data_IF_215344557532
#
_entry.id   IF_215344557532
#
_cell.length_a   1.000
_cell.length_b   1.000
_cell.length_c   1.000
_cell.angle_alpha   90.00
_cell.angle_beta   90.00
_cell.angle_gamma   90.00
#
_symmetry.space_group_name_H-M   'P 1'
#
loop_
_entity.id
_entity.type
_entity.pdbx_description
1 polymer ?
#
# COMPACT_ATOMS: atom_id res chain seq x y z
N UNK A 1 20.10 7.04 21.25
CA UNK A 1 18.92 6.50 20.31
C UNK A 1 18.87 7.51 19.07
N UNK A 2 19.61 7.71 17.91
CA UNK A 2 19.00 8.82 16.45
C UNK A 2 17.96 8.62 16.42
N UNK A 3 17.16 9.04 16.36
CA UNK A 3 15.64 9.40 15.27
C UNK A 3 16.27 9.77 14.46
N UNK A 4 15.68 8.42 13.48
CA UNK A 4 16.34 8.81 11.86
C UNK A 4 15.33 9.54 11.51
N UNK A 5 14.75 10.43 11.06
CA UNK A 5 14.34 11.52 10.47
C UNK A 5 13.78 10.72 9.48
N UNK A 6 11.98 10.11 9.65
CA UNK A 6 11.66 9.62 8.57
C UNK A 6 10.96 10.50 8.05
N UNK A 7 11.96 11.11 6.80
CA UNK A 7 11.13 11.77 5.61
C UNK A 7 9.77 11.50 5.32
N UNK A 8 8.64 12.11 6.00
CA UNK A 8 7.17 12.41 5.64
C UNK A 8 6.75 12.80 4.32
N UNK A 9 6.10 12.49 3.68
CA UNK A 9 5.87 13.38 2.20
C UNK A 9 4.14 13.01 2.13
N UNK A 10 3.51 13.97 1.47
CA UNK A 10 1.85 13.59 1.21
C UNK A 10 1.77 12.60 0.05
N UNK A 11 1.27 11.60 0.10
CA UNK A 11 0.78 10.64 -1.08
C UNK A 11 -0.17 11.34 -1.88
N UNK A 12 -0.19 10.95 -3.06
CA UNK A 12 -1.21 11.18 -3.97
C UNK A 12 -1.40 9.63 -4.85
N UNK A 13 -2.78 9.27 -4.52
CA UNK A 13 -2.50 8.07 -6.09
C UNK A 13 -4.21 8.37 -6.80
N UNK A 14 -4.17 8.06 -8.14
CA UNK A 14 -5.05 8.20 -8.74
C UNK A 14 -5.32 6.97 -9.98
N UNK A 15 -6.30 6.80 -10.21
CA UNK A 15 -6.79 5.88 -10.93
C UNK A 15 -7.64 6.53 -12.11
N UNK A 16 -7.13 6.41 -12.84
CA UNK A 16 -7.99 7.09 -14.47
C UNK A 16 -8.85 6.38 -15.12
N UNK A 17 -10.11 6.54 -15.08
CA UNK A 17 -10.81 5.22 -15.91
C UNK A 17 -11.69 5.63 -16.70
N UNK A 18 -12.77 4.96 -17.58
CA UNK A 18 -13.83 5.13 -18.64
C UNK A 18 -14.92 5.80 -17.54
N UNK A 19 -15.91 6.30 -17.91
CA UNK A 19 -16.77 6.84 -17.23
C UNK A 19 -17.78 5.79 -16.01
N UNK A 20 -17.37 6.37 -14.45
CA UNK A 20 -17.64 5.71 -13.67
C UNK A 20 -19.24 6.10 -13.09
N UNK A 21 -20.10 4.67 -12.79
CA UNK A 21 -21.91 4.56 -12.73
C UNK A 21 -22.03 6.12 -11.56
N UNK A 22 -22.47 6.66 -11.80
CA UNK A 22 -22.69 8.21 -11.23
C UNK A 22 -23.30 7.76 -9.92
N UNK A 23 -24.50 6.86 -9.70
CA UNK A 23 -24.96 6.38 -8.49
C UNK A 23 -23.91 6.11 -7.65
N UNK A 24 -22.77 5.50 -7.83
CA UNK A 24 -21.86 4.38 -7.37
C UNK A 24 -20.35 5.82 -6.74
N UNK A 25 -20.46 6.63 -7.68
CA UNK A 25 -19.02 7.86 -8.12
C UNK A 25 -18.62 7.98 -6.37
N UNK A 26 -19.50 8.09 -5.60
CA UNK A 26 -19.45 9.09 -3.87
C UNK A 26 -18.49 7.86 -3.51
N UNK A 27 -19.15 6.83 -3.09
CA UNK A 27 -19.12 5.36 -2.58
C UNK A 27 -17.82 4.87 -2.88
N UNK A 28 -17.55 4.72 -4.44
CA UNK A 28 -16.26 4.21 -4.60
C UNK A 28 -14.66 5.43 -5.01
N UNK A 29 -14.94 6.45 -4.89
CA UNK A 29 -14.00 7.16 -4.22
C UNK A 29 -13.86 6.81 -2.44
N UNK A 30 -14.65 7.18 -1.77
CA UNK A 30 -14.86 6.99 -0.10
C UNK A 30 -14.18 5.88 0.09
N UNK A 31 -14.63 4.72 -0.53
CA UNK A 31 -14.11 2.78 -0.33
C UNK A 31 -12.23 2.80 -0.75
N UNK A 32 -12.09 3.72 -2.34
CA UNK A 32 -10.94 3.69 -2.78
C UNK A 32 -9.67 4.37 -1.76
N UNK A 33 -9.91 5.69 -1.51
CA UNK A 33 -9.29 6.11 -0.34
C UNK A 33 -9.47 5.86 0.88
N UNK A 34 -10.21 5.11 1.55
CA UNK A 34 -10.50 5.01 2.75
C UNK A 34 -9.62 3.53 3.10
N UNK A 35 -9.95 2.77 2.26
CA UNK A 35 -9.05 1.02 1.94
C UNK A 35 -7.49 1.60 2.07
N UNK A 36 -6.91 2.11 1.02
CA UNK A 36 -5.67 3.06 1.04
C UNK A 36 -5.37 3.23 2.06
N UNK A 37 -5.46 4.31 3.07
CA UNK A 37 -5.31 4.57 3.97
C UNK A 37 -5.28 3.28 5.42
N UNK A 38 -6.35 2.94 5.57
CA UNK A 38 -6.44 1.90 6.53
C UNK A 38 -5.43 1.12 5.96
N UNK A 39 -5.01 0.32 5.26
CA UNK A 39 -3.57 -0.80 4.52
C UNK A 39 -2.57 0.07 4.87
N UNK A 40 -2.31 1.51 4.58
CA UNK A 40 -1.06 2.09 4.53
C UNK A 40 -0.87 2.23 6.41
N UNK A 41 -1.77 2.86 7.21
CA UNK A 41 -1.67 2.68 8.08
C UNK A 41 -1.31 1.02 9.05
N UNK A 42 -2.25 0.24 9.02
CA UNK A 42 -2.04 -1.06 9.17
C UNK A 42 -0.29 -1.41 8.59
N UNK A 43 0.21 -1.13 7.94
CA UNK A 43 1.63 -1.23 7.66
C UNK A 43 2.98 -0.51 8.64
N UNK A 44 2.08 0.58 9.14
CA UNK A 44 3.00 1.49 9.97
C UNK A 44 3.40 2.96 9.10
N UNK A 45 3.13 3.13 8.08
CA UNK A 45 3.87 3.61 6.74
C UNK A 45 2.78 5.05 6.87
N UNK A 46 1.84 5.43 7.64
CA UNK A 46 1.04 6.24 8.03
C UNK A 46 0.67 6.62 9.51
N UNK A 47 1.34 8.36 9.47
CA UNK A 47 1.26 8.83 11.33
C UNK A 47 -0.35 8.79 12.01
N UNK A 48 -0.96 8.72 12.99
CA UNK A 48 -1.61 8.82 13.84
C UNK A 48 -2.54 10.01 13.18
N UNK A 49 -2.08 11.14 13.06
CA UNK A 49 -2.64 12.69 12.44
C UNK A 49 -2.75 12.40 10.70
N UNK A 50 -2.44 11.58 10.10
CA UNK A 50 -2.92 11.30 8.52
C UNK A 50 -4.09 12.16 8.31
N UNK A 51 -4.37 12.46 7.05
CA UNK A 51 -5.70 13.52 6.52
C UNK A 51 -6.05 12.43 5.87
N UNK A 52 -7.42 11.88 5.16
CA UNK A 52 -7.37 11.11 3.50
C UNK A 52 -8.10 12.27 3.31
N UNK A 53 -7.88 12.91 1.94
CA UNK A 53 -9.14 13.02 1.03
C UNK A 53 -9.41 12.62 0.24
N UNK A 54 -10.26 11.76 0.09
CA UNK A 54 -10.87 10.81 -1.47
C UNK A 54 -11.34 12.14 -2.40
N UNK A 55 -10.70 11.81 -3.88
CA UNK A 55 -11.27 12.41 -4.97
C UNK A 55 -12.25 11.26 -5.78
N UNK A 56 -12.84 11.65 -6.57
CA UNK A 56 -13.95 11.13 -7.31
C UNK A 56 -14.91 12.01 -8.31
N UNK A 57 -14.12 11.87 -9.57
CA UNK A 57 -15.18 12.46 -10.91
C UNK A 57 -15.26 10.95 -11.64
N UNK A 58 -16.66 11.78 -12.72
CA UNK A 58 -16.81 10.45 -13.59
C UNK A 58 -15.82 9.71 -14.72
N UNK A 59 -14.31 10.22 -14.45
CA UNK A 59 -13.56 9.35 -14.79
C UNK A 59 -12.17 9.07 -14.34
N UNK A 60 -12.49 9.36 -12.48
CA UNK A 60 -11.28 9.04 -12.04
C UNK A 60 -12.04 8.61 -9.92
N UNK A 61 -11.07 8.11 -9.69
CA UNK A 61 -10.75 7.58 -8.49
C UNK A 61 -9.54 8.09 -7.68
N UNK A 62 -9.57 9.29 -6.83
CA UNK A 62 -8.40 9.46 -6.29
C UNK A 62 -8.05 9.09 -4.89
N UNK A 63 -6.94 9.18 -4.10
CA UNK A 63 -6.58 9.71 -3.04
C UNK A 63 -5.46 10.74 -2.17
N UNK A 64 -5.63 11.35 -1.89
CA UNK A 64 -4.75 12.34 -1.11
C UNK A 64 -4.32 12.20 0.47
N UNK A 65 -3.12 11.48 0.86
CA UNK A 65 -3.17 11.44 1.93
C UNK A 65 -1.58 11.83 3.04
N UNK A 66 -1.80 12.54 4.12
CA UNK A 66 -0.99 13.44 4.51
C UNK A 66 0.05 12.43 5.04
N UNK A 67 1.59 12.67 5.50
CA UNK A 67 2.58 12.78 6.47
C UNK A 67 2.50 10.58 5.98
N UNK A 68 2.79 10.43 4.87
CA UNK A 68 2.43 9.61 4.47
C UNK A 68 4.73 8.85 4.56
N UNK A 69 5.18 7.63 5.55
CA UNK A 69 6.65 7.54 5.45
C UNK A 69 6.85 6.53 4.28
N UNK A 70 8.34 7.36 3.77
CA UNK A 70 9.19 6.22 2.95
C UNK A 70 9.27 4.76 3.20
N UNK A 71 9.53 4.46 4.44
CA UNK A 71 9.23 3.64 5.17
C UNK A 71 9.26 3.42 6.63
N UNK A 72 8.12 2.32 6.31
CA UNK A 72 7.96 2.03 8.06
C UNK A 72 8.82 2.22 8.92
N UNK A 73 8.85 2.17 10.27
CA UNK A 73 9.62 2.09 11.05
C UNK A 73 9.59 0.22 11.78
N UNK A 74 11.14 -0.16 12.01
CA UNK A 74 11.44 -1.41 12.09
C UNK A 74 11.00 -1.73 13.70
N UNK A 75 10.24 -2.90 13.75
CA UNK A 75 9.49 -3.21 15.19
C UNK A 75 10.32 -4.50 15.71
N UNK A 76 10.61 -4.15 16.98
CA UNK A 76 10.83 -4.90 17.75
C UNK A 76 9.62 -6.07 18.60
N UNK A 77 10.00 -7.43 18.08
CA UNK A 77 8.77 -8.73 18.31
C UNK A 77 9.68 -9.78 18.85
N UNK A 78 8.94 -10.19 19.51
CA UNK A 78 8.96 -11.35 20.58
C UNK A 78 8.29 -12.31 19.77
N UNK A 79 9.18 -13.38 18.94
CA UNK A 79 8.81 -14.64 18.14
C UNK A 79 8.71 -15.88 19.42
N UNK A 80 7.50 -16.22 19.40
CA UNK A 80 7.72 -17.69 20.42
C UNK A 80 8.19 -18.67 19.80
N UNK A 81 9.03 -19.50 19.90
CA UNK A 81 9.71 -20.71 19.29
C UNK A 81 8.57 -21.66 19.61
N UNK A 82 8.96 -22.43 20.92
CA UNK A 82 8.73 -23.42 21.21
C UNK A 82 8.73 -23.58 22.74
N UNK A 83 7.44 -25.04 23.49
CA UNK A 83 8.00 -25.09 24.76
C UNK A 83 9.59 -25.30 25.61
N UNK A 84 10.13 -24.98 26.35
CA UNK A 84 11.53 -25.06 27.26
C UNK A 84 11.42 -26.32 27.20
N UNK A 85 10.50 -27.24 27.41
CA UNK A 85 10.96 -29.18 27.32
C UNK A 85 11.15 -29.38 25.86
N UNK A 86 10.70 -28.62 25.16
CA UNK A 86 10.39 -29.23 23.58
C UNK A 86 12.04 -28.86 23.02
N UNK A 87 12.24 -27.41 23.73
CA UNK A 87 13.58 -26.54 22.91
C UNK A 87 14.96 -26.62 23.20
N UNK A 88 15.20 -27.07 24.60
CA UNK A 88 16.42 -27.60 25.65
C UNK A 88 16.09 -28.91 26.75
N UNK A 89 17.41 -29.75 26.28
CA UNK A 89 17.58 -30.66 26.94
C UNK A 89 17.72 -30.85 28.45
N UNK A 90 17.96 -31.56 29.16
CA UNK A 90 18.20 -31.48 30.86
C UNK A 90 19.27 -30.79 31.07
N UNK A 91 20.39 -30.63 30.28
CA UNK A 91 21.32 -30.00 30.49
C UNK A 91 21.38 -28.45 30.14
N UNK A 92 20.10 -27.90 29.99
CA UNK A 92 19.29 -26.70 28.65
C UNK A 92 20.31 -26.31 27.51
N UNK A 93 21.11 -27.71 26.83
CA UNK A 93 21.41 -27.54 25.57
C UNK A 93 20.04 -27.40 24.46
N UNK A 94 20.12 -26.89 23.26
CA UNK A 94 19.60 -26.47 22.06
C UNK A 94 19.01 -28.12 21.53
N UNK A 95 18.06 -28.85 21.74
CA UNK A 95 17.60 -29.81 20.66
C UNK A 95 17.82 -29.80 19.53
N UNK A 96 17.99 -30.69 18.33
CA UNK A 96 17.69 -30.44 17.05
C UNK A 96 16.09 -29.98 16.33
N UNK A 97 15.14 -29.78 17.32
CA UNK A 97 13.96 -29.43 17.00
C UNK A 97 14.38 -27.89 16.78
N UNK A 98 14.74 -27.21 17.80
CA UNK A 98 15.11 -25.84 18.16
C UNK A 98 15.93 -25.04 17.21
N UNK A 99 16.97 -26.23 16.94
CA UNK A 99 17.98 -25.99 15.55
C UNK A 99 17.24 -25.91 14.81
N UNK A 100 16.63 -26.39 14.36
CA UNK A 100 16.18 -26.25 12.93
C UNK A 100 14.60 -25.27 12.64
N UNK A 101 14.17 -24.81 14.00
CA UNK A 101 12.79 -23.61 14.13
C UNK A 101 13.91 -22.32 14.00
N UNK A 102 15.02 -22.09 14.61
CA UNK A 102 15.86 -21.37 14.36
C UNK A 102 16.52 -21.04 13.43
N UNK A 103 16.99 -21.67 12.56
CA UNK A 103 17.28 -21.74 11.22
C UNK A 103 16.55 -21.25 10.64
N UNK A 104 15.19 -21.78 10.17
CA UNK A 104 14.05 -21.42 9.40
C UNK A 104 13.34 -19.99 9.65
N UNK A 105 14.11 -19.73 10.55
CA UNK A 105 14.26 -18.01 11.39
C UNK A 105 15.13 -17.17 10.45
N UNK A 106 16.32 -17.36 10.03
CA UNK A 106 17.58 -17.02 9.56
C UNK A 106 17.83 -16.64 10.85
N UNK A 107 18.05 -17.67 12.28
CA UNK A 107 18.66 -17.25 12.72
C UNK A 107 19.91 -18.14 13.44
N UNK A 108 21.04 -17.50 13.96
CA UNK A 108 22.30 -18.46 14.57
C UNK A 108 21.61 -19.32 15.48
N UNK A 109 22.82 -20.27 15.42
CA UNK A 109 22.74 -20.92 16.93
C UNK A 109 23.13 -20.43 18.38
N UNK A 110 24.18 -19.71 17.83
CA UNK A 110 24.82 -18.66 19.01
C UNK A 110 23.56 -17.44 19.30
N UNK A 111 22.36 -17.58 18.77
CA UNK A 111 21.77 -16.76 19.72
C UNK A 111 20.76 -17.71 21.44
N UNK A 112 20.83 -18.95 20.98
CA UNK A 112 20.22 -19.66 22.27
C UNK A 112 20.51 -19.29 23.39
N UNK A 113 21.54 -19.07 24.03
CA UNK A 113 22.06 -18.10 25.44
C UNK A 113 21.16 -17.02 25.55
N UNK A 114 20.33 -15.96 24.56
CA UNK A 114 19.52 -14.87 24.61
C UNK A 114 18.13 -15.37 24.23
N UNK A 115 17.76 -16.49 24.33
CA UNK A 115 16.15 -17.11 24.51
C UNK A 115 15.61 -16.45 25.52
N UNK A 116 14.50 -15.87 25.80
CA UNK A 116 14.00 -15.70 26.87
C UNK A 116 13.20 -16.81 27.29
N UNK A 117 12.60 -16.83 28.28
CA UNK A 117 11.97 -18.24 29.06
C UNK A 117 10.84 -16.95 29.70
N UNK A 118 9.34 -17.44 29.20
CA UNK A 118 8.50 -16.58 29.68
C UNK A 118 7.18 -17.58 29.67
N UNK A 119 6.30 -17.84 30.75
CA UNK A 119 4.85 -18.29 30.87
C UNK A 119 4.05 -18.36 29.64
N UNK A 120 3.51 -18.82 29.21
CA UNK A 120 2.76 -19.65 28.16
C UNK A 120 1.66 -20.74 28.78
N UNK A 121 0.96 -20.11 29.18
CA UNK A 121 -0.21 -20.74 30.10
C UNK A 121 0.14 -21.85 31.17
N UNK A 122 0.49 -23.00 31.42
CA UNK A 122 0.76 -23.45 32.02
C UNK A 122 2.10 -24.16 32.08
N UNK A 123 2.92 -24.43 31.23
CA UNK A 123 4.33 -24.30 31.00
C UNK A 123 5.28 -23.38 30.65
N UNK A 124 6.39 -23.09 30.53
CA UNK A 124 7.60 -21.93 30.03
C UNK A 124 7.34 -22.30 28.49
N UNK A 125 7.32 -21.26 27.62
CA UNK A 125 7.73 -20.93 26.22
C UNK A 125 9.32 -20.19 26.20
N UNK A 126 10.21 -21.12 25.07
CA UNK A 126 11.49 -19.77 24.16
C UNK A 126 10.72 -18.79 23.76
N UNK A 127 11.27 -17.90 23.84
CA UNK A 127 10.97 -16.34 23.05
C UNK A 127 12.42 -15.77 22.62
N UNK A 128 12.51 -15.84 20.92
CA UNK A 128 13.55 -14.87 20.28
C UNK A 128 13.05 -13.24 20.46
N UNK A 129 13.69 -12.41 20.34
CA UNK A 129 13.76 -11.03 20.82
C UNK A 129 14.68 -10.85 18.94
N UNK A 130 13.36 -10.38 18.08
CA UNK A 130 13.75 -10.38 16.60
C UNK A 130 13.78 -8.62 16.30
N UNK A 131 13.78 -8.50 15.41
CA UNK A 131 13.91 -6.89 14.56
C UNK A 131 12.89 -7.32 13.23
N UNK A 132 11.17 -7.28 13.28
CA UNK A 132 10.41 -6.99 11.90
C UNK A 132 11.16 -5.80 10.84
N UNK A 133 11.55 -5.47 9.84
CA UNK A 133 11.82 -4.80 9.30
C UNK A 133 10.74 -4.10 8.48
N UNK A 134 10.40 -2.85 9.18
CA UNK A 134 9.48 -1.53 8.22
C UNK A 134 9.11 -2.27 6.59
N UNK A 135 8.14 -2.08 6.60
CA UNK A 135 7.66 -1.98 4.78
C UNK A 135 8.33 -0.98 4.72
N UNK A 136 8.92 -0.93 3.07
CA UNK A 136 8.66 0.20 2.04
C UNK A 136 7.86 0.54 1.71
N UNK A 137 7.90 2.15 1.01
CA UNK A 137 6.65 2.81 0.77
C UNK A 137 5.87 2.37 -0.57
N UNK A 138 7.12 1.96 -1.69
CA UNK A 138 7.36 1.42 -2.63
C UNK A 138 6.18 -0.54 -2.41
N UNK A 139 6.33 -1.28 -1.68
CA UNK A 139 5.87 -2.47 -1.32
C UNK A 139 4.44 -2.22 -0.37
N UNK A 140 4.33 -1.81 -0.12
CA UNK A 140 3.46 -0.81 1.22
C UNK A 140 2.14 -0.30 0.15
N UNK A 141 2.57 0.35 -0.86
CA UNK A 141 1.49 1.18 -1.73
C UNK A 141 1.01 0.00 -2.47
N UNK A 142 1.61 -0.98 -3.08
CA UNK A 142 0.85 -2.08 -3.96
C UNK A 142 0.29 -2.80 -3.42
N UNK A 143 0.65 -3.82 -2.04
CA UNK A 143 -0.49 -4.13 -1.46
C UNK A 143 -1.52 -3.46 -0.70
N UNK A 144 -1.36 -2.49 -0.49
CA UNK A 144 -2.70 -1.77 -0.20
C UNK A 144 -3.22 -0.91 -1.64
N UNK A 145 -2.99 -0.99 -2.61
CA UNK A 145 -3.53 -0.84 -3.99
C UNK A 145 -4.57 -1.35 -4.52
N UNK A 146 -3.84 -2.77 -4.53
CA UNK A 146 -4.33 -4.15 -4.79
C UNK A 146 -5.43 -4.90 -3.97
N UNK A 147 -5.65 -4.63 -2.65
CA UNK A 147 -6.56 -4.68 -1.71
C UNK A 147 -7.64 -3.53 -1.56
N UNK A 148 -7.44 -1.85 -2.18
CA UNK A 148 -8.29 -0.95 -2.65
C UNK A 148 -9.03 -1.16 -3.71
N UNK A 149 -8.38 -1.77 -4.71
CA UNK A 149 -9.29 -2.53 -5.72
C UNK A 149 -9.80 -3.26 -5.77
N UNK A 150 -9.39 -4.63 -5.12
CA UNK A 150 -9.89 -5.84 -4.82
C UNK A 150 -11.32 -5.83 -3.76
N UNK A 151 -11.37 -4.55 -3.16
CA UNK A 151 -12.86 -4.02 -2.40
C UNK A 151 -13.47 -3.19 -2.47
N UNK A 152 -13.15 -2.73 -3.91
CA UNK A 152 -14.03 -1.34 -4.12
C UNK A 152 -15.48 -2.51 -4.17
N UNK A 153 -16.63 -1.32 -4.23
CA UNK A 153 -17.87 -1.75 -3.81
C UNK A 153 -18.48 -1.98 -5.50
N UNK A 154 -17.98 -3.18 -6.45
CA UNK A 154 -18.63 -2.42 -7.69
C UNK A 154 -19.58 -3.15 -7.95
N UNK A 155 -20.99 -2.42 -8.16
CA UNK A 155 -22.27 -2.91 -8.98
C UNK A 155 -21.88 -3.85 -10.00
N UNK A 156 -21.04 -3.56 -10.84
CA UNK A 156 -21.00 -4.23 -12.30
C UNK A 156 -20.06 -4.62 -12.55
N UNK A 157 -19.06 -5.49 -12.69
CA UNK A 157 -17.60 -5.68 -13.21
C UNK A 157 -17.93 -5.63 -14.32
N UNK A 158 -16.53 -5.41 -15.36
CA UNK A 158 -16.20 -5.41 -16.67
C UNK A 158 -15.07 -6.08 -16.94
N UNK A 159 -15.32 -7.19 -18.01
CA UNK A 159 -13.70 -7.99 -18.22
C UNK A 159 -13.58 -7.21 -19.62
N UNK A 160 -12.50 -7.01 -19.80
CA UNK A 160 -11.37 -6.05 -20.82
C UNK A 160 -10.06 -6.53 -21.17
N UNK A 161 -9.54 -6.40 -22.49
CA UNK A 161 -8.52 -7.28 -22.59
C UNK A 161 -6.99 -6.01 -22.35
N UNK A 162 -5.76 -6.20 -22.18
CA UNK A 162 -4.81 -5.29 -22.17
C UNK A 162 -4.41 -5.83 -23.34
N UNK A 163 -3.70 -3.96 -23.77
CA UNK A 163 -3.39 -3.98 -25.23
C UNK A 163 -1.66 -3.55 -24.49
N UNK A 164 -1.18 -3.73 -23.97
CA UNK A 164 0.04 -3.29 -22.95
C UNK A 164 -0.02 -3.64 -21.31
N UNK A 165 1.61 -4.26 -21.14
CA UNK A 165 1.94 -3.99 -19.43
C UNK A 165 1.40 -5.35 -18.90
N UNK A 166 1.39 -6.41 -20.33
CA UNK A 166 1.13 -7.66 -19.73
C UNK A 166 1.69 -8.62 -20.57
N UNK A 167 1.21 -9.86 -20.41
CA UNK A 167 2.61 -11.07 -21.12
C UNK A 167 1.89 -10.95 -22.51
N UNK A 168 0.77 -11.36 -22.63
CA UNK A 168 -0.04 -11.42 -23.58
C UNK A 168 -1.26 -10.48 -23.89
N UNK A 169 -0.42 -8.98 -25.08
CA UNK A 169 -1.37 -8.19 -24.98
C UNK A 169 -2.56 -8.58 -26.52
N UNK A 170 -3.51 -8.19 -25.96
CA UNK A 170 -4.85 -8.60 -26.78
C UNK A 170 -5.35 -9.74 -26.45
N UNK A 171 -5.16 -10.84 -25.43
CA UNK A 171 -5.62 -12.09 -24.62
C UNK A 171 -5.45 -11.84 -23.62
N UNK A 172 -4.36 -11.31 -22.48
CA UNK A 172 -4.51 -11.11 -21.55
C UNK A 172 -5.81 -10.19 -20.74
N UNK A 173 -6.12 -10.75 -19.89
CA UNK A 173 -7.78 -9.69 -19.15
C UNK A 173 -7.75 -9.07 -17.55
N UNK A 174 -8.18 -8.28 -17.44
CA UNK A 174 -8.58 -7.71 -16.21
C UNK A 174 -10.24 -7.49 -15.57
N UNK A 175 -10.42 -7.37 -15.04
CA UNK A 175 -11.88 -7.32 -14.60
C UNK A 175 -11.79 -6.12 -13.47
N UNK A 176 -12.63 -4.78 -13.84
CA UNK A 176 -12.75 -3.81 -13.16
C UNK A 176 -14.24 -3.10 -13.85
N UNK A 177 -14.74 -1.93 -12.56
CA UNK A 177 -16.07 -1.23 -12.89
C UNK A 177 -16.13 -0.93 -14.77
N UNK A 178 -14.85 0.01 -14.50
CA UNK A 178 -14.99 0.33 -16.30
C UNK A 178 -13.26 0.34 -16.86
N UNK A 179 -12.79 0.03 -17.85
CA UNK A 179 -11.24 0.04 -18.87
C UNK A 179 -10.61 1.15 -17.63
N UNK A 180 -9.63 1.04 -17.20
CA UNK A 180 -8.13 1.99 -16.56
C UNK A 180 -7.70 2.31 -17.91
N UNK A 181 -7.05 3.72 -17.94
CA UNK A 181 -5.97 3.81 -19.11
C UNK A 181 -4.88 4.85 -18.24
N UNK A 182 -4.67 5.13 -17.45
CA UNK A 182 -3.94 5.94 -16.64
C UNK A 182 -4.15 5.34 -14.50
N UNK A 183 -2.69 5.23 -14.60
CA UNK A 183 -2.25 5.22 -12.99
C UNK A 183 -1.22 6.27 -12.32
N UNK A 184 -1.74 6.96 -11.69
CA UNK A 184 -0.97 8.17 -10.90
C UNK A 184 -0.40 8.12 -9.56
N UNK A 185 1.26 7.97 -9.07
CA UNK A 185 1.41 7.17 -7.77
C UNK A 185 2.47 8.51 -7.33
N UNK A 186 2.38 9.17 -6.24
CA UNK A 186 2.89 10.50 -6.13
C UNK A 186 3.72 10.09 -4.78
N UNK A 187 4.84 10.36 -4.04
CA UNK A 187 5.42 10.79 -2.88
C UNK A 187 6.07 11.98 -3.17
N UNK A 188 4.83 13.20 -2.22
CA UNK A 188 5.72 14.60 -3.15
C UNK A 188 6.00 14.69 -4.32
N UNK A 189 7.04 14.77 -4.51
CA UNK A 189 7.48 14.90 -6.65
C UNK A 189 8.09 13.36 -6.91
N UNK A 190 7.86 12.63 -6.30
CA UNK A 190 8.74 11.36 -6.58
C UNK A 190 7.27 10.19 -7.20
N UNK A 191 7.59 9.54 -7.79
CA UNK A 191 6.74 8.64 -8.61
C UNK A 191 7.08 7.28 -7.69
N UNK A 192 5.82 6.91 -7.26
CA UNK A 192 6.05 5.70 -6.43
C UNK A 192 6.04 4.52 -7.38
N UNK A 193 6.86 3.74 -7.89
CA UNK A 193 6.62 2.66 -8.68
C UNK A 193 5.54 1.34 -8.44
N UNK A 194 4.47 1.76 -8.56
CA UNK A 194 3.11 0.04 -8.12
C UNK A 194 2.76 0.17 -9.53
N UNK A 195 2.19 -0.80 -9.45
CA UNK A 195 1.59 -1.32 -10.87
C UNK A 195 -0.30 -1.38 -10.54
N UNK A 196 -1.11 -1.48 -11.43
CA UNK A 196 -2.55 -1.83 -11.35
C UNK A 196 -3.44 -2.00 -12.34
N UNK A 197 -3.93 -3.02 -12.75
CA UNK A 197 -5.02 -3.43 -13.75
C UNK A 197 -4.04 -3.12 -15.36
N UNK A 198 -2.91 -3.92 -15.32
CA UNK A 198 -1.87 -3.81 -16.37
C UNK A 198 -1.14 -2.07 -16.46
N UNK A 199 -1.29 -1.46 -15.95
CA UNK A 199 -0.82 0.17 -15.74
C UNK A 199 0.18 0.66 -15.09
N UNK A 200 1.41 0.91 -14.99
CA UNK A 200 2.24 1.09 -14.30
C UNK A 200 2.15 2.97 -14.11
N UNK A 201 2.53 3.13 -12.97
CA UNK A 201 2.36 4.15 -12.08
C UNK A 201 3.02 5.36 -12.93
N UNK A 202 3.28 6.47 -13.07
CA UNK A 202 3.47 7.51 -13.41
C UNK A 202 2.65 9.05 -12.91
N UNK A 203 2.76 9.89 -13.44
CA UNK A 203 2.26 11.35 -13.31
C UNK A 203 1.50 11.91 -13.94
N UNK A 204 1.64 11.62 -15.36
CA UNK A 204 0.26 12.25 -16.05
C UNK A 204 -1.29 11.36 -15.94
N UNK A 205 -2.03 12.26 -16.48
CA UNK A 205 -3.53 12.22 -16.41
C UNK A 205 -3.96 12.71 -17.09
N UNK A 206 -5.32 13.34 -17.21
CA UNK A 206 -6.04 13.81 -19.09
C UNK A 206 -7.37 14.19 -17.82
N UNK A 207 -7.45 15.87 -18.55
CA UNK A 207 -8.34 16.38 -18.00
C UNK A 207 -9.98 16.26 -18.55
N UNK A 208 -10.69 17.07 -18.65
CA UNK A 208 -11.85 17.46 -19.46
C UNK A 208 -11.57 17.44 -20.87
N UNK A 209 -12.58 16.41 -21.77
CA UNK A 209 -12.19 15.90 -23.08
C UNK A 209 -12.27 17.17 -24.03
N UNK A 210 -12.67 17.82 -23.63
CA UNK A 210 -12.86 19.10 -24.89
C UNK A 210 -12.53 20.67 -23.92
N UNK A 211 -12.68 20.51 -23.13
CA UNK A 211 -12.53 21.89 -22.04
C UNK A 211 -10.81 21.98 -21.30
N UNK A 212 -9.98 20.88 -21.56
CA UNK A 212 -9.15 20.84 -20.73
C UNK A 212 -7.61 21.71 -21.71
N UNK A 213 -6.91 22.47 -21.12
CA UNK A 213 -5.98 23.86 -21.64
C UNK A 213 -4.77 22.94 -22.10
N UNK A 214 -4.52 21.72 -21.52
CA UNK A 214 -3.26 21.15 -21.68
C UNK A 214 -3.97 19.09 -21.36
N UNK A 215 -3.57 18.59 -22.64
CA UNK A 215 -3.91 16.99 -22.57
C UNK A 215 -2.44 16.29 -23.16
N UNK A 216 -1.91 15.63 -22.63
CA UNK A 216 -1.85 14.81 -20.96
C UNK A 216 -1.75 16.06 -20.44
N UNK A 217 -1.97 16.13 -18.74
CA UNK A 217 -1.67 16.96 -17.48
C UNK A 217 -0.64 16.20 -16.88
N UNK A 218 0.46 16.80 -16.65
CA UNK A 218 1.56 16.61 -15.97
C UNK A 218 1.32 16.96 -14.14
N UNK A 219 1.28 16.21 -13.22
CA UNK A 219 1.31 16.04 -12.15
C UNK A 219 2.55 16.26 -11.47
N UNK A 220 2.94 17.41 -11.17
CA UNK A 220 3.96 17.67 -10.52
C UNK A 220 4.64 17.27 -8.78
N UNK A 221 3.46 17.66 -8.23
CA UNK A 221 3.62 17.35 -6.99
C UNK A 221 2.16 16.62 -6.31
N UNK A 222 2.15 16.04 -5.38
CA UNK A 222 1.14 15.28 -4.70
C UNK A 222 0.20 15.88 -4.15
N UNK A 223 0.48 17.12 -3.30
CA UNK A 223 -0.65 18.55 -3.21
C UNK A 223 -0.78 19.16 -4.14
N UNK A 224 -0.62 19.12 -5.09
CA UNK A 224 -1.07 20.28 -6.59
C UNK A 224 -1.86 19.65 -7.26
N UNK A 225 -2.40 18.52 -6.98
CA UNK A 225 -3.24 17.43 -7.70
C UNK A 225 -4.35 18.02 -8.36
N UNK A 226 -5.35 18.82 -6.93
CA UNK A 226 -6.82 19.18 -7.44
C UNK A 226 -6.78 20.60 -8.34
N UNK A 227 -5.94 21.38 -7.78
CA UNK A 227 -5.45 22.52 -8.37
C UNK A 227 -4.89 22.51 -9.79
N UNK A 228 -3.93 21.90 -10.27
CA UNK A 228 -3.55 21.39 -11.36
C UNK A 228 -4.56 20.95 -12.19
N UNK A 229 -5.68 20.03 -11.49
CA UNK A 229 -7.07 19.77 -12.44
C UNK A 229 -7.89 20.50 -12.93
N UNK A 230 -7.74 21.49 -12.25
CA UNK A 230 -8.99 22.94 -12.11
C UNK A 230 -8.04 23.64 -13.21
N UNK A 231 -6.72 24.15 -12.48
CA UNK A 231 -6.60 25.48 -13.92
C UNK A 231 -6.13 24.84 -15.45
N UNK A 232 -5.55 23.43 -15.42
CA UNK A 232 -5.14 22.99 -16.52
C UNK A 232 -5.83 22.07 -16.93
N UNK A 233 -6.98 20.69 -16.58
CA UNK A 233 -7.57 19.83 -16.62
C UNK A 233 -9.18 20.61 -16.93
N UNK A 234 -9.53 21.62 -16.69
CA UNK A 234 -11.14 22.04 -16.18
C UNK A 234 -11.56 20.78 -15.58
N UNK A 235 -11.25 20.24 -14.13
CA UNK A 235 -12.05 19.39 -13.63
C UNK A 235 -12.12 19.84 -12.14
N UNK A 236 -13.04 19.41 -11.78
CA UNK A 236 -13.29 19.66 -10.23
C UNK A 236 -13.18 18.21 -9.43
N UNK A 237 -11.76 18.00 -9.33
CA UNK A 237 -11.51 16.39 -8.46
C UNK A 237 -12.48 16.37 -7.15
N UNK A 238 -13.28 17.05 -6.41
CA UNK A 238 -13.52 16.97 -5.12
C UNK A 238 -14.86 16.64 -5.51
N UNK A 239 -15.63 15.94 -4.93
CA UNK A 239 -16.93 15.43 -4.70
C UNK A 239 -18.21 16.66 -4.22
N UNK A 240 -17.30 17.41 -3.50
CA UNK A 240 -18.07 18.26 -1.89
C UNK A 240 -18.04 19.75 -3.24
N UNK A 241 -17.06 20.07 -3.69
CA UNK A 241 -17.16 21.28 -4.05
C UNK A 241 -18.01 21.55 -5.73
#
# INVERSE_FOLDING_TARGET
>A
MSMTDMTTQNLLVELFVEELPPKALRQLGEAFATTLAAQLQAQGLTAADSRVTPYASPRRLAAHITHVAAKAADRAVQLKLMPVSVGLDAQGQATPALLKKLQALGAEPTVVPQLKRQPDGKAEALFLDSVVTGATLDSGLQKALDEAIARLPIPKVMTYQLQAGCARPGWDSVQFVRPAHGLVALHGETVVPVTALGLQAGRATHGHRFEAAQDPITIDHADRYASILREQGAVIASFDE
#
